data_IF_323314434894
#
_entry.id   IF_323314434894
#
_cell.length_a   1.000
_cell.length_b   1.000
_cell.length_c   1.000
_cell.angle_alpha   90.00
_cell.angle_beta   90.00
_cell.angle_gamma   90.00
#
_symmetry.space_group_name_H-M   'P 1'
#
loop_
_entity.id
_entity.type
_entity.pdbx_description
1 polymer ?
#
# COMPACT_ATOMS: atom_id res chain seq x y z
N UNK A 1 -1.17 -16.70 10.70
CA UNK A 1 -1.81 -15.74 10.59
C UNK A 1 0.02 -14.88 10.60
N UNK A 2 -0.45 -13.98 9.22
CA UNK A 2 1.03 -13.12 9.54
C UNK A 2 0.41 -11.65 10.00
N UNK A 3 -0.25 -11.85 10.79
CA UNK A 3 -0.26 -10.16 11.42
C UNK A 3 -0.20 -10.56 13.07
N UNK A 4 -0.86 -11.67 13.29
CA UNK A 4 -0.87 -11.60 14.72
C UNK A 4 0.19 -12.81 15.19
N UNK A 5 0.92 -13.60 14.07
CA UNK A 5 2.54 -14.22 14.60
C UNK A 5 3.65 -13.45 13.88
N UNK A 6 3.55 -12.55 13.13
CA UNK A 6 4.63 -11.42 13.15
C UNK A 6 4.19 -10.27 13.28
N UNK A 7 3.52 -9.25 12.40
CA UNK A 7 3.34 -8.01 12.61
C UNK A 7 2.74 -7.10 14.05
N UNK A 8 2.29 -8.15 14.11
CA UNK A 8 1.70 -7.34 15.84
C UNK A 8 2.51 -7.59 16.88
N UNK A 9 3.63 -8.85 17.20
CA UNK A 9 4.61 -8.60 17.95
C UNK A 9 5.88 -8.04 17.36
N UNK A 10 5.94 -7.58 16.47
CA UNK A 10 7.35 -6.29 16.07
C UNK A 10 7.12 -4.96 16.53
N UNK A 11 5.49 -4.67 16.31
CA UNK A 11 4.84 -3.34 16.95
C UNK A 11 5.22 -3.18 18.55
N UNK A 12 4.47 -4.43 19.42
CA UNK A 12 4.56 -4.70 20.74
C UNK A 12 6.14 -4.49 21.27
N UNK A 13 6.94 -5.10 20.06
CA UNK A 13 8.26 -4.87 20.43
C UNK A 13 9.08 -3.46 20.86
N UNK A 14 8.17 -2.78 19.68
CA UNK A 14 8.96 -1.58 19.29
C UNK A 14 8.23 -0.42 20.69
N UNK A 15 6.82 -0.96 21.05
CA UNK A 15 5.80 -0.35 22.13
C UNK A 15 7.18 -0.70 23.70
N UNK A 16 7.57 -1.66 23.72
CA UNK A 16 8.46 -2.32 24.61
C UNK A 16 9.42 -1.46 24.88
N UNK A 17 10.04 -1.00 23.61
CA UNK A 17 11.72 -0.56 23.38
C UNK A 17 11.40 1.13 24.03
N UNK A 18 10.63 1.60 23.58
CA UNK A 18 9.86 3.15 23.62
C UNK A 18 9.49 3.22 24.80
N UNK A 19 8.65 1.99 25.76
CA UNK A 19 8.69 2.29 27.13
C UNK A 19 10.16 2.80 27.82
N UNK A 20 11.01 1.51 27.77
CA UNK A 20 12.55 1.50 28.47
C UNK A 20 13.56 2.82 27.85
N UNK A 21 12.52 3.87 26.83
CA UNK A 21 13.41 5.21 26.63
C UNK A 21 14.74 4.62 25.17
N UNK A 22 14.06 3.58 24.56
CA UNK A 22 15.25 3.00 23.33
C UNK A 22 14.20 3.97 21.89
N UNK A 23 15.18 4.11 21.07
CA UNK A 23 14.50 4.03 19.71
C UNK A 23 13.49 3.13 19.38
N UNK A 24 12.73 2.97 18.57
CA UNK A 24 11.76 2.22 17.81
C UNK A 24 12.76 1.40 17.01
N UNK A 25 12.20 -0.05 16.90
CA UNK A 25 12.88 -1.25 16.48
C UNK A 25 12.81 -0.90 14.68
N UNK A 26 11.90 -0.60 13.90
CA UNK A 26 11.27 -0.27 12.37
C UNK A 26 10.91 1.20 12.57
N UNK A 27 10.53 1.83 11.42
CA UNK A 27 10.49 3.37 10.88
C UNK A 27 8.88 2.86 10.70
N UNK A 28 8.70 1.75 9.94
CA UNK A 28 7.24 1.51 9.14
C UNK A 28 7.37 -0.05 9.28
N UNK A 29 5.85 -0.28 8.88
CA UNK A 29 5.66 -1.53 8.31
C UNK A 29 4.70 -1.62 7.38
N UNK A 30 4.53 -2.91 6.68
CA UNK A 30 3.38 -3.35 5.69
C UNK A 30 3.21 -3.73 6.01
N UNK A 31 1.73 -3.58 5.07
CA UNK A 31 0.58 -5.03 5.33
C UNK A 31 0.00 -5.22 4.42
N UNK A 32 0.34 -6.46 3.89
CA UNK A 32 -0.23 -6.52 2.27
C UNK A 32 -1.48 -7.64 2.41
N UNK A 33 -2.47 -6.33 2.31
CA UNK A 33 -4.10 -7.29 2.25
C UNK A 33 -4.58 -7.25 0.69
N UNK A 34 -3.63 -7.27 -0.05
CA UNK A 34 -4.50 -7.47 -1.54
C UNK A 34 -4.85 -8.26 -2.48
N UNK A 35 -4.85 -9.47 -1.63
CA UNK A 35 -5.68 -10.83 -1.68
C UNK A 35 -6.89 -10.49 -1.89
N UNK A 36 -7.60 -10.05 -0.34
CA UNK A 36 -8.93 -9.54 0.23
C UNK A 36 -9.37 -8.68 -0.34
N UNK A 37 -11.15 -9.29 -0.52
CA UNK A 37 -12.00 -8.11 -0.86
C UNK A 37 -11.24 -6.32 -0.09
N UNK A 38 -11.83 -5.14 -0.55
CA UNK A 38 -11.18 -3.90 0.12
C UNK A 38 -11.72 -3.71 1.24
N UNK A 39 -12.90 -3.83 1.48
CA UNK A 39 -13.98 -3.75 2.89
C UNK A 39 -13.23 -4.77 3.79
N UNK A 40 -12.54 -6.03 3.54
CA UNK A 40 -11.85 -6.64 4.52
C UNK A 40 -10.58 -6.51 4.66
N UNK A 41 -10.07 -5.81 3.88
CA UNK A 41 -8.49 -5.44 3.84
C UNK A 41 -8.51 -4.10 5.17
N UNK A 42 -9.56 -3.47 5.14
CA UNK A 42 -9.54 -2.12 5.52
C UNK A 42 -9.80 -2.52 6.86
N UNK A 43 -10.74 -3.25 7.57
CA UNK A 43 -11.03 -4.11 8.61
C UNK A 43 -9.98 -4.73 9.58
N UNK A 44 -8.45 -4.94 8.84
CA UNK A 44 -7.45 -5.43 9.74
C UNK A 44 -6.65 -3.97 9.07
N UNK A 45 -6.33 -3.32 8.18
CA UNK A 45 -5.27 -2.30 8.74
C UNK A 45 -6.02 -1.39 9.34
N UNK A 46 -7.39 -0.57 9.25
CA UNK A 46 -7.29 0.35 10.16
C UNK A 46 -7.14 -0.03 12.24
N UNK A 47 -7.26 -1.35 12.35
CA UNK A 47 -6.56 -1.80 13.59
C UNK A 47 -5.18 -1.29 13.94
N UNK A 48 -4.40 -1.95 12.53
CA UNK A 48 -2.66 -2.30 12.36
C UNK A 48 -2.40 -0.75 12.54
N UNK A 49 -3.01 0.35 11.87
CA UNK A 49 -2.55 1.62 11.43
C UNK A 49 -2.75 2.16 12.80
N UNK A 50 -3.77 2.00 13.76
CA UNK A 50 -4.19 2.12 15.23
C UNK A 50 -2.90 2.11 16.48
N UNK A 51 -2.48 0.67 16.21
CA UNK A 51 -0.88 0.14 17.03
C UNK A 51 0.04 0.79 16.63
N UNK A 52 0.21 0.95 15.02
CA UNK A 52 1.43 1.25 14.07
C UNK A 52 2.04 2.79 15.28
N UNK A 53 0.10 4.05 15.01
CA UNK A 53 0.43 5.39 15.26
C UNK A 53 0.21 5.74 16.82
N UNK A 54 -0.28 4.89 17.92
CA UNK A 54 0.62 5.30 19.25
C UNK A 54 1.74 4.56 19.49
N UNK A 55 2.57 4.03 18.93
CA UNK A 55 4.11 3.45 18.47
C UNK A 55 5.12 4.60 17.57
N UNK A 56 4.19 5.69 16.84
CA UNK A 56 5.24 6.30 15.76
C UNK A 56 5.44 5.72 14.18
N UNK A 57 5.45 4.42 14.17
CA UNK A 57 5.45 3.87 13.14
C UNK A 57 4.57 4.48 12.04
N UNK A 58 5.01 4.21 11.02
CA UNK A 58 4.28 4.37 9.42
C UNK A 58 3.44 3.14 8.95
N UNK A 59 2.46 2.70 8.88
CA UNK A 59 1.99 1.41 8.19
C UNK A 59 1.60 1.57 6.78
N UNK A 60 2.20 1.04 5.92
CA UNK A 60 2.38 1.15 4.37
C UNK A 60 1.24 -0.05 4.63
N UNK A 61 0.13 0.20 3.50
CA UNK A 61 -0.93 -0.67 2.90
C UNK A 61 -1.28 -0.66 1.67
N UNK A 62 -1.76 -2.32 0.77
CA UNK A 62 -1.78 -1.98 0.09
C UNK A 62 -2.82 -2.74 -0.38
N UNK A 63 -3.94 -2.25 -1.06
CA UNK A 63 -5.04 -2.27 -2.34
C UNK A 63 -4.81 -2.65 -3.54
N UNK A 64 -5.46 -3.88 -3.91
CA UNK A 64 -5.45 -4.02 -5.62
C UNK A 64 -4.47 -5.62 -5.84
N UNK A 65 -4.46 -5.78 -6.81
CA UNK A 65 -3.12 -7.33 -7.16
C UNK A 65 -2.21 -6.75 -7.67
N UNK A 66 -0.82 -7.15 -7.15
CA UNK A 66 0.25 -6.77 -7.98
C UNK A 66 0.36 -8.26 -8.77
N UNK A 67 0.39 -8.12 -9.96
CA UNK A 67 0.62 -9.53 -11.26
C UNK A 67 2.19 -9.70 -11.05
N UNK A 68 2.34 -11.08 -11.67
CA UNK A 68 3.04 -11.70 -11.79
C UNK A 68 3.36 -13.24 -10.41
N UNK A 69 5.19 -13.18 -10.11
CA UNK A 69 4.79 -14.40 -9.42
C UNK A 69 5.62 -13.51 -8.30
N UNK A 70 5.02 -13.55 -6.51
CA UNK A 70 5.54 -13.35 -5.67
C UNK A 70 4.96 -14.40 -4.73
N UNK A 71 6.70 -14.63 -3.44
CA UNK A 71 6.57 -15.81 -2.62
C UNK A 71 6.23 -17.27 -3.09
N UNK A 72 6.02 -17.37 -3.99
CA UNK A 72 6.41 -18.85 -5.15
C UNK A 72 4.52 -19.22 -5.39
N UNK A 73 3.68 -17.92 -5.31
CA UNK A 73 2.49 -17.67 -5.95
C UNK A 73 2.19 -16.99 -7.51
N UNK A 74 2.08 -17.81 -8.30
CA UNK A 74 2.09 -17.55 -9.83
C UNK A 74 0.70 -16.65 -9.91
N UNK A 75 0.72 -14.78 -10.11
CA UNK A 75 -0.31 -14.28 -10.36
C UNK A 75 -0.50 -13.80 -12.01
N UNK A 76 0.05 -14.86 -12.79
CA UNK A 76 -0.20 -14.82 -14.28
C UNK A 76 -1.78 -14.99 -14.58
N UNK A 77 -2.37 -15.69 -13.96
CA UNK A 77 -3.95 -15.57 -14.13
C UNK A 77 -4.40 -14.96 -13.57
N UNK A 78 -4.91 -13.72 -12.60
CA UNK A 78 -5.66 -12.58 -12.19
C UNK A 78 -5.87 -11.51 -13.20
N UNK A 79 -7.45 -11.37 -13.24
CA UNK A 79 -8.49 -10.25 -13.72
C UNK A 79 -7.66 -9.53 -14.04
N UNK A 80 -7.72 -8.96 -15.57
CA UNK A 80 -6.80 -7.52 -15.40
C UNK A 80 -7.55 -6.75 -14.66
N UNK A 81 -8.81 -6.85 -14.03
CA UNK A 81 -9.30 -5.66 -13.54
C UNK A 81 -8.92 -5.31 -12.10
N UNK A 82 -8.36 -6.15 -12.03
CA UNK A 82 -7.70 -6.51 -10.44
C UNK A 82 -6.19 -5.73 -10.02
N UNK A 83 -5.89 -5.85 -11.64
CA UNK A 83 -4.36 -4.90 -11.72
C UNK A 83 -4.63 -3.99 -11.59
N UNK A 84 -5.52 -2.82 -11.49
CA UNK A 84 -5.59 -1.64 -11.65
C UNK A 84 -6.89 -0.90 -10.61
N UNK A 85 -6.10 0.09 -9.26
CA UNK A 85 -6.60 0.76 -8.25
C UNK A 85 -7.56 1.63 -9.08
N UNK A 86 -8.56 1.95 -8.90
CA UNK A 86 -9.51 2.44 -9.30
C UNK A 86 -9.72 3.83 -8.65
N UNK A 87 -10.07 5.35 -8.63
CA UNK A 87 -10.38 6.38 -8.14
C UNK A 87 -11.12 5.66 -6.53
N UNK A 88 -12.44 5.62 -7.22
CA UNK A 88 -13.20 4.95 -6.05
C UNK A 88 -12.39 4.21 -4.42
N UNK A 89 -11.74 3.02 -5.33
CA UNK A 89 -10.87 2.64 -4.16
C UNK A 89 -9.98 3.16 -3.26
N UNK A 90 -9.12 4.29 -4.16
CA UNK A 90 -7.96 5.09 -3.09
C UNK A 90 -9.20 6.11 -2.16
N UNK A 91 -10.64 6.32 -2.28
CA UNK A 91 -11.43 6.94 -1.93
C UNK A 91 -11.64 6.52 -0.45
N UNK A 92 -11.99 5.21 -0.99
CA UNK A 92 -12.50 4.10 0.32
C UNK A 92 -11.34 3.53 1.13
N UNK A 93 -9.92 3.54 0.63
CA UNK A 93 -9.01 3.63 1.49
C UNK A 93 -8.85 4.38 2.62
N UNK A 94 -8.52 5.87 1.85
CA UNK A 94 -8.52 7.54 2.42
C UNK A 94 -9.62 7.47 3.56
N UNK A 95 -10.72 7.26 2.82
CA UNK A 95 -12.26 7.23 4.25
C UNK A 95 -11.52 6.19 5.22
N UNK A 96 -11.64 5.29 5.09
CA UNK A 96 -11.17 4.18 6.25
C UNK A 96 -9.82 4.35 7.35
N UNK A 97 -8.57 4.57 6.32
CA UNK A 97 -7.23 4.93 7.25
C UNK A 97 -7.86 6.60 7.95
N UNK A 98 -7.99 7.60 7.63
CA UNK A 98 -8.11 8.78 7.98
C UNK A 98 -9.43 8.66 9.61
N UNK A 99 -9.93 7.75 9.67
CA UNK A 99 -10.54 7.36 10.71
C UNK A 99 -9.56 7.85 12.15
N UNK A 100 -8.27 6.83 11.45
CA UNK A 100 -7.28 7.36 12.64
C UNK A 100 -6.42 8.71 12.73
N UNK A 101 -7.30 10.23 13.40
CA UNK A 101 -6.75 11.29 13.37
C UNK A 101 -5.21 11.62 13.52
N UNK A 102 -4.41 12.01 12.42
CA UNK A 102 -2.78 12.19 12.72
C UNK A 102 -2.32 11.03 13.04
N UNK A 103 -2.56 9.42 12.01
CA UNK A 103 -1.79 8.51 11.74
C UNK A 103 -1.04 8.96 10.45
N UNK A 104 0.19 8.07 10.50
CA UNK A 104 0.57 7.94 9.39
C UNK A 104 1.40 6.95 8.49
N UNK A 105 0.21 7.51 7.05
CA UNK A 105 0.52 5.97 6.53
C UNK A 105 0.82 6.41 4.88
N UNK A 106 0.96 5.01 3.92
CA UNK A 106 1.49 4.98 2.72
C UNK A 106 0.64 4.08 2.08
N UNK A 107 0.43 3.92 1.19
CA UNK A 107 -0.46 3.44 -0.12
C UNK A 107 0.21 2.86 -0.95
N UNK A 108 0.37 1.43 -1.40
CA UNK A 108 1.22 0.73 -2.26
C UNK A 108 -0.66 0.61 -3.41
N UNK A 109 -0.26 1.37 -4.38
CA UNK A 109 -1.99 1.34 -5.42
C UNK A 109 -1.30 0.52 -6.40
N UNK A 110 -1.58 -0.12 -7.12
CA UNK A 110 -2.10 -0.93 -8.47
C UNK A 110 -1.86 -0.19 -9.81
N UNK A 111 -1.25 -0.09 -10.68
CA UNK A 111 -1.67 0.67 -12.01
C UNK A 111 -0.84 -0.26 -13.10
N UNK A 112 -0.62 -1.89 -12.96
CA UNK A 112 -0.67 -2.27 -14.40
C UNK A 112 1.47 -2.96 -13.36
N UNK A 113 1.51 -2.71 -12.52
CA UNK A 113 3.04 -2.90 -11.91
C UNK A 113 2.71 -4.78 -11.52
N UNK A 114 4.27 -5.00 -11.98
CA UNK A 114 3.69 -6.79 -11.71
C UNK A 114 5.64 -6.90 -10.74
N UNK A 115 5.47 -8.40 -10.03
CA UNK A 115 6.74 -8.55 -9.62
C UNK A 115 7.31 -9.91 -9.75
N UNK A 116 8.66 -10.44 -10.05
CA UNK A 116 9.75 -11.41 -9.94
C UNK A 116 10.15 -10.92 -11.55
N UNK A 117 10.32 -12.15 -12.40
CA UNK A 117 10.91 -12.39 -13.70
C UNK A 117 9.94 -12.43 -14.65
N UNK A 118 9.96 -11.35 -15.50
CA UNK A 118 8.88 -11.06 -16.74
C UNK A 118 9.20 -10.61 -17.55
N UNK A 119 8.84 -11.21 -18.92
CA UNK A 119 9.61 -10.90 -20.04
C UNK A 119 9.08 -9.24 -20.95
N UNK A 120 10.11 -8.64 -20.70
CA UNK A 120 10.08 -6.93 -21.61
C UNK A 120 8.58 -6.98 -22.24
N UNK A 121 7.89 -5.95 -22.30
CA UNK A 121 6.40 -5.73 -23.30
C UNK A 121 5.92 -6.41 -22.67
N UNK A 122 5.81 -7.02 -21.28
CA UNK A 122 4.29 -8.01 -20.80
C UNK A 122 3.65 -6.80 -19.67
N UNK A 123 4.64 -6.15 -18.98
CA UNK A 123 4.49 -5.04 -18.03
C UNK A 123 3.59 -4.27 -18.81
N UNK A 124 2.33 -3.06 -18.83
CA UNK A 124 2.13 -2.17 -19.19
C UNK A 124 1.54 -1.18 -17.85
N UNK A 125 2.34 -0.29 -17.51
CA UNK A 125 2.20 0.68 -16.65
C UNK A 125 1.46 1.78 -16.95
N UNK A 126 0.44 2.41 -16.28
CA UNK A 126 -0.75 3.29 -16.32
C UNK A 126 -0.67 4.70 -15.20
N UNK A 127 0.47 5.02 -15.24
CA UNK A 127 0.87 5.88 -14.31
C UNK A 127 -0.26 6.85 -13.96
N UNK A 128 -1.21 7.51 -15.01
CA UNK A 128 -2.34 8.44 -15.29
C UNK A 128 -3.70 7.70 -14.01
N UNK A 129 -3.12 6.52 -13.36
CA UNK A 129 -4.41 5.71 -12.72
C UNK A 129 -3.88 6.70 -11.03
N UNK A 130 -2.84 6.63 -10.82
CA UNK A 130 -2.25 7.23 -9.88
C UNK A 130 -3.02 8.39 -9.60
N UNK A 131 -2.55 9.54 -10.76
CA UNK A 131 -2.97 10.60 -10.67
C UNK A 131 -4.37 10.83 -10.35
N UNK A 132 -5.43 10.01 -11.47
CA UNK A 132 -6.49 9.81 -10.95
C UNK A 132 -7.05 10.30 -9.83
N UNK A 133 -6.19 8.87 -8.91
CA UNK A 133 -7.20 8.59 -7.73
C UNK A 133 -6.44 9.62 -6.74
N UNK A 134 -5.16 10.12 -6.55
CA UNK A 134 -4.99 10.96 -5.87
C UNK A 134 -6.02 12.32 -6.27
N UNK A 135 -6.40 12.70 -7.68
CA UNK A 135 -7.25 13.96 -7.80
C UNK A 135 -8.68 13.87 -7.12
N UNK A 136 -9.04 12.44 -7.31
CA UNK A 136 -10.40 12.48 -6.69
C UNK A 136 -10.54 12.34 -4.89
N UNK A 137 -9.48 11.71 -4.38
CA UNK A 137 -9.23 11.74 -3.07
C UNK A 137 -8.73 13.25 -2.44
N UNK A 138 -8.07 14.22 -3.02
CA UNK A 138 -7.79 15.08 -3.08
C UNK A 138 -9.20 16.13 -2.95
N UNK A 139 -10.43 16.61 -4.02
CA UNK A 139 -11.03 17.07 -5.07
C UNK A 139 -12.25 16.34 -3.10
N UNK A 140 -12.35 15.54 -3.01
CA UNK A 140 -13.25 14.89 -1.72
C UNK A 140 -13.19 15.52 -0.30
N UNK A 141 -11.16 15.63 0.11
CA UNK A 141 -11.26 15.86 1.32
C UNK A 141 -10.27 16.43 1.38
N UNK A 142 -9.67 17.56 0.45
CA UNK A 142 -8.64 18.64 0.66
C UNK A 142 -7.39 18.41 0.52
N UNK A 143 -6.62 19.24 0.16
CA UNK A 143 -4.75 18.99 -0.69
C UNK A 143 -4.06 17.88 0.27
N UNK A 144 -4.45 17.99 1.80
CA UNK A 144 -3.92 17.52 3.02
C UNK A 144 -3.82 16.13 2.53
N UNK A 145 -5.17 15.67 2.06
CA UNK A 145 -5.83 14.16 2.08
C UNK A 145 -4.11 13.24 0.64
N UNK A 146 -4.00 14.66 -0.06
CA UNK A 146 -2.84 13.01 -0.51
C UNK A 146 -2.07 12.26 -0.17
N UNK A 147 -2.31 11.02 -0.23
CA UNK A 147 -1.43 9.93 -0.50
C UNK A 147 0.16 10.07 -0.53
N UNK A 148 0.90 9.39 0.45
CA UNK A 148 2.22 9.00 0.01
C UNK A 148 1.93 7.74 -0.40
N UNK A 149 2.44 7.66 -1.91
CA UNK A 149 2.15 6.31 -2.93
C UNK A 149 3.83 5.45 -2.69
N UNK A 150 3.83 4.52 -3.10
CA UNK A 150 4.64 3.35 -2.71
C UNK A 150 4.09 2.65 -4.16
N UNK A 151 5.42 2.66 -4.97
CA UNK A 151 5.50 2.02 -5.96
C UNK A 151 6.19 0.35 -6.21
N UNK A 152 5.62 -0.33 -6.05
CA UNK A 152 6.43 -2.08 -6.13
C UNK A 152 6.34 -2.64 -7.31
N UNK A 153 7.37 -3.59 -8.01
CA UNK A 153 7.29 -4.13 -8.84
C UNK A 153 7.69 -3.14 -10.44
N UNK A 154 9.03 -2.06 -10.19
CA UNK A 154 9.04 -1.74 -11.51
C UNK A 154 10.04 -2.35 -12.22
N UNK A 155 10.19 -3.17 -11.79
CA UNK A 155 11.26 -3.80 -12.48
C UNK A 155 11.43 -4.36 -13.67
N UNK A 156 11.68 -3.95 -14.91
CA UNK A 156 11.56 -4.16 -16.13
C UNK A 156 10.93 -3.44 -16.97
N UNK A 157 9.97 -2.10 -16.21
CA UNK A 157 9.53 -1.50 -17.09
C UNK A 157 10.19 -0.59 -17.60
N UNK A 158 9.22 0.48 -18.71
CA UNK A 158 9.86 1.49 -19.25
C UNK A 158 10.32 2.70 -18.18
N UNK A 159 11.60 3.28 -19.31
CA UNK A 159 12.02 4.34 -18.00
C UNK A 159 11.45 5.39 -18.16
N UNK A 160 10.66 5.70 -19.23
CA UNK A 160 9.54 7.07 -19.34
C UNK A 160 8.31 6.71 -18.05
N UNK A 161 8.09 5.56 -18.30
CA UNK A 161 6.90 5.18 -17.61
C UNK A 161 7.04 5.36 -15.66
N UNK A 162 8.29 4.60 -15.74
CA UNK A 162 8.76 5.32 -14.20
C UNK A 162 9.09 6.23 -13.76
N UNK A 163 9.49 7.11 -14.69
CA UNK A 163 9.83 8.76 -14.64
C UNK A 163 8.40 9.40 -14.30
N UNK A 164 7.15 8.85 -15.11
CA UNK A 164 6.11 9.53 -15.16
C UNK A 164 5.24 9.33 -14.05
N UNK A 165 5.98 8.42 -13.52
CA UNK A 165 5.23 7.03 -12.03
C UNK A 165 5.73 8.20 -10.59
N UNK A 166 6.91 8.43 -10.81
CA UNK A 166 7.43 9.64 -9.58
C UNK A 166 7.38 11.08 -9.79
N UNK A 167 6.31 11.61 -10.71
CA UNK A 167 5.26 12.51 -10.75
C UNK A 167 4.24 12.62 -9.58
N UNK A 168 3.45 11.67 -9.17
CA UNK A 168 2.29 11.38 -8.64
C UNK A 168 2.60 10.93 -7.23
#
# INVERSE_FOLDING_TARGET
DHIDDFLVPLIEETARRRSAGQSNLFSSHMYDGSDLPLEENMSHAVPLLKLCHENEIILEVEAGVVGGEEEGLNREDVAKEKLYTTPEDMLAVHDALSEISGARYMFAATFGNVHGVYKPGNVVLTPSILKEGQDAVVKANGDDARFWLVFHGGSGSDLSDIHETLNY
#
